data_IF_284814726826
#
_entry.id   IF_284814726826
#
_cell.length_a   1.000
_cell.length_b   1.000
_cell.length_c   1.000
_cell.angle_alpha   90.00
_cell.angle_beta   90.00
_cell.angle_gamma   90.00
#
_symmetry.space_group_name_H-M   'P 1'
#
loop_
_entity.id
_entity.type
_entity.pdbx_description
1 polymer ?
#
# COMPACT_ATOMS: atom_id res chain seq x y z
N UNK A 1 -5.11 -1.09 -3.16
CA UNK A 1 -5.20 -1.28 -1.68
C UNK A 1 -6.08 0.27 -1.26
N UNK A 2 -5.71 1.22 -2.61
CA UNK A 2 -6.90 2.53 -2.40
C UNK A 2 -8.19 2.29 -2.15
N UNK A 3 -9.26 1.19 -2.77
CA UNK A 3 -10.36 0.80 -2.50
C UNK A 3 -10.72 0.16 -0.90
N UNK A 4 -9.69 -0.33 -0.63
CA UNK A 4 -9.65 -1.29 0.97
C UNK A 4 -9.67 -0.37 1.95
N UNK A 5 -8.42 0.84 2.12
CA UNK A 5 -8.52 1.93 2.57
C UNK A 5 -9.62 2.65 2.28
N UNK A 6 -10.65 2.89 1.81
CA UNK A 6 -11.70 3.33 1.36
C UNK A 6 -12.82 2.71 2.02
N UNK A 7 -13.30 1.57 1.73
CA UNK A 7 -14.35 0.77 1.88
C UNK A 7 -14.07 -0.45 2.02
N UNK A 8 -12.98 -0.79 2.31
CA UNK A 8 -12.62 -2.29 2.78
C UNK A 8 -13.31 -2.86 4.00
N UNK A 9 -13.38 -1.60 4.99
CA UNK A 9 -14.67 -2.52 6.63
C UNK A 9 -15.92 -2.65 6.05
N UNK A 10 -16.76 -1.80 4.80
CA UNK A 10 -18.03 -2.31 3.89
C UNK A 10 -17.85 -3.48 3.55
N UNK A 11 -16.67 -3.78 2.41
CA UNK A 11 -16.49 -4.70 1.77
C UNK A 11 -16.61 -6.53 3.14
N UNK A 12 -15.79 -6.02 4.07
CA UNK A 12 -15.51 -7.19 5.22
C UNK A 12 -17.13 -7.41 5.59
N UNK A 13 -17.81 -6.57 5.81
CA UNK A 13 -19.10 -6.37 6.65
C UNK A 13 -20.07 -7.08 5.30
N UNK A 14 -19.98 -7.37 4.33
CA UNK A 14 -20.84 -7.67 3.00
C UNK A 14 -20.64 -9.20 3.56
N UNK A 15 -19.03 -9.29 3.15
CA UNK A 15 -18.37 -10.57 2.89
C UNK A 15 -18.71 -11.42 4.10
N UNK A 16 -18.76 -11.15 5.53
CA UNK A 16 -19.41 -11.91 6.56
C UNK A 16 -20.68 -11.94 6.59
N UNK A 17 -21.55 -11.30 6.13
CA UNK A 17 -23.01 -11.32 6.02
C UNK A 17 -23.21 -12.37 4.94
N UNK A 18 -22.36 -12.86 3.94
CA UNK A 18 -22.98 -13.67 2.65
C UNK A 18 -22.03 -14.69 2.79
N UNK A 19 -21.45 -15.08 4.27
CA UNK A 19 -20.48 -16.14 4.21
C UNK A 19 -19.05 -16.61 3.67
N UNK A 20 -18.63 -15.18 2.82
CA UNK A 20 -17.56 -15.20 2.16
C UNK A 20 -16.41 -14.29 2.55
N UNK A 21 -14.57 -15.01 2.22
CA UNK A 21 -13.92 -14.50 2.70
C UNK A 21 -13.19 -13.11 1.84
N UNK A 22 -12.85 -12.33 2.97
CA UNK A 22 -12.06 -10.80 2.45
C UNK A 22 -11.38 -10.68 2.66
N UNK A 23 -9.81 -10.62 1.80
CA UNK A 23 -8.73 -10.47 2.29
C UNK A 23 -7.69 -9.98 0.86
N UNK A 24 -7.01 -8.47 1.83
CA UNK A 24 -5.80 -7.81 0.81
C UNK A 24 -5.27 -9.47 0.22
N UNK A 25 -4.40 -8.74 -1.39
CA UNK A 25 -3.66 -10.35 -1.39
C UNK A 25 -2.40 -10.17 -1.14
N UNK A 26 -1.68 -10.78 -1.00
CA UNK A 26 -0.55 -11.32 -0.78
C UNK A 26 0.69 -10.60 -1.93
N UNK A 27 1.97 -9.96 -1.02
CA UNK A 27 2.92 -9.93 -2.00
C UNK A 27 3.14 -8.35 -2.05
N UNK A 28 2.24 -7.38 -1.76
CA UNK A 28 2.66 -6.02 -1.66
C UNK A 28 2.26 -5.46 -0.04
N UNK A 29 3.12 -4.34 0.09
CA UNK A 29 3.83 -4.43 1.55
C UNK A 29 2.79 -3.96 2.60
N UNK A 30 1.42 -4.06 2.74
CA UNK A 30 0.67 -3.93 3.66
C UNK A 30 0.52 -5.75 4.32
N UNK A 31 -0.01 -6.22 2.86
CA UNK A 31 0.21 -7.73 3.52
C UNK A 31 1.52 -8.43 4.23
N UNK A 32 2.50 -7.98 3.13
CA UNK A 32 3.47 -8.98 4.00
C UNK A 32 4.07 -8.49 4.91
N UNK A 33 3.78 -7.06 5.27
CA UNK A 33 4.04 -6.12 6.42
C UNK A 33 3.15 -7.12 7.67
N UNK A 34 2.00 -7.46 7.50
CA UNK A 34 1.05 -8.41 8.39
C UNK A 34 1.59 -9.66 8.64
N UNK A 35 2.14 -9.99 7.77
CA UNK A 35 3.33 -11.34 7.82
C UNK A 35 4.37 -11.64 9.05
N UNK A 36 5.05 -10.33 9.27
CA UNK A 36 5.97 -9.87 10.41
C UNK A 36 5.26 -9.24 11.96
N UNK A 37 4.26 -8.88 11.91
CA UNK A 37 3.26 -8.08 12.54
C UNK A 37 2.80 -9.31 13.50
N UNK A 38 2.01 -10.24 13.22
CA UNK A 38 1.80 -11.37 12.87
C UNK A 38 2.68 -12.63 14.43
N UNK A 39 3.82 -13.00 12.89
CA UNK A 39 5.05 -13.33 13.83
C UNK A 39 5.14 -12.32 15.15
N UNK A 40 5.29 -11.34 15.43
CA UNK A 40 5.93 -10.62 16.30
C UNK A 40 5.06 -10.68 18.07
N UNK A 41 3.68 -10.28 17.47
CA UNK A 41 2.23 -10.27 18.49
C UNK A 41 2.26 -11.95 18.75
N UNK A 42 2.60 -12.65 18.08
CA UNK A 42 2.27 -14.31 18.40
C UNK A 42 3.32 -14.29 19.71
N UNK A 43 4.70 -13.87 19.19
CA UNK A 43 5.50 -13.95 20.60
C UNK A 43 5.35 -13.14 21.70
N UNK A 44 4.30 -12.48 21.83
CA UNK A 44 4.12 -11.70 22.84
C UNK A 44 4.65 -10.06 22.88
N UNK A 45 5.62 -9.87 21.85
CA UNK A 45 6.22 -8.92 21.76
C UNK A 45 5.46 -7.49 21.67
N UNK A 46 5.80 -6.29 21.86
CA UNK A 46 4.79 -4.96 21.68
C UNK A 46 5.35 -4.21 20.64
N UNK A 47 5.19 -4.20 19.36
CA UNK A 47 4.94 -3.67 18.14
C UNK A 47 5.06 -2.22 18.50
N UNK A 48 6.36 -1.31 18.21
CA UNK A 48 6.33 -0.08 18.20
C UNK A 48 6.36 0.59 17.34
N UNK A 49 6.67 0.06 16.35
CA UNK A 49 6.20 0.57 14.89
C UNK A 49 6.67 -0.41 13.66
N UNK A 50 5.66 -0.67 12.77
CA UNK A 50 5.58 -1.01 11.52
C UNK A 50 5.58 -0.58 10.16
N UNK A 51 6.09 -0.62 9.10
CA UNK A 51 5.78 -0.02 7.34
C UNK A 51 6.80 -0.10 6.76
N UNK A 52 6.65 0.77 5.27
CA UNK A 52 7.96 0.39 4.25
C UNK A 52 9.05 1.65 4.45
N UNK A 53 10.30 1.45 3.84
CA UNK A 53 10.75 2.58 3.07
C UNK A 53 10.97 3.18 1.94
N UNK A 54 11.53 4.05 1.79
CA UNK A 54 12.09 4.54 0.16
C UNK A 54 13.09 4.97 0.23
N UNK A 55 14.03 4.71 -0.78
CA UNK A 55 15.53 5.11 -1.00
C UNK A 55 15.67 6.86 -1.61
N UNK A 56 14.69 7.24 -1.78
CA UNK A 56 14.83 8.88 -2.04
C UNK A 56 13.96 9.44 -1.38
N UNK A 57 14.00 10.46 -1.23
CA UNK A 57 12.80 11.71 -0.43
C UNK A 57 11.33 11.96 -1.55
N UNK A 58 10.51 12.10 -1.09
CA UNK A 58 9.51 12.16 -2.04
C UNK A 58 9.61 13.85 -2.63
N UNK A 59 9.09 14.18 -3.83
CA UNK A 59 8.88 14.99 -4.16
C UNK A 59 7.65 15.41 -4.47
N UNK A 60 7.24 15.95 -3.34
CA UNK A 60 5.71 16.18 -3.35
C UNK A 60 4.72 17.08 -4.41
N UNK A 61 5.63 17.59 -5.09
CA UNK A 61 4.75 17.97 -6.67
C UNK A 61 5.17 17.82 -7.62
N UNK A 62 5.87 16.48 -7.67
CA UNK A 62 5.81 15.73 -8.94
C UNK A 62 4.50 15.69 -9.56
N UNK A 63 4.55 15.70 -10.73
CA UNK A 63 3.50 15.67 -11.82
C UNK A 63 3.71 14.74 -13.15
N UNK A 64 2.79 14.09 -13.48
CA UNK A 64 2.91 12.96 -14.80
C UNK A 64 4.00 13.72 -15.87
N UNK A 65 4.24 15.17 -16.32
CA UNK A 65 4.45 15.65 -17.60
C UNK A 65 5.71 15.97 -16.90
N UNK A 66 6.46 15.63 -15.95
CA UNK A 66 7.66 15.48 -15.69
C UNK A 66 8.89 14.72 -15.94
N UNK A 67 7.39 13.37 -15.88
CA UNK A 67 7.85 11.85 -15.12
C UNK A 67 7.74 11.18 -16.59
N UNK A 68 7.20 11.48 -17.61
CA UNK A 68 6.66 11.36 -19.00
C UNK A 68 7.59 10.44 -19.77
N UNK A 69 8.96 11.24 -20.03
CA UNK A 69 9.99 10.53 -20.67
C UNK A 69 10.65 9.10 -19.99
N UNK A 70 10.33 8.88 -18.85
CA UNK A 70 11.01 7.89 -17.90
C UNK A 70 10.00 7.05 -18.21
N UNK A 71 8.77 7.40 -18.12
CA UNK A 71 7.78 6.53 -17.96
C UNK A 71 7.56 5.37 -19.03
N UNK A 72 7.16 6.56 -20.02
CA UNK A 72 7.64 5.53 -21.48
C UNK A 72 8.94 4.35 -21.75
N UNK A 73 10.01 5.30 -21.79
CA UNK A 73 11.23 4.34 -21.59
C UNK A 73 11.13 3.10 -20.62
N UNK A 74 10.11 3.30 -19.70
CA UNK A 74 10.04 2.52 -18.96
C UNK A 74 8.75 1.11 -19.48
N UNK A 75 8.22 1.65 -20.27
CA UNK A 75 6.70 1.07 -20.28
C UNK A 75 6.14 0.92 -19.60
N UNK A 76 5.52 1.91 -18.41
CA UNK A 76 4.87 2.14 -17.51
C UNK A 76 3.76 3.40 -17.61
N UNK A 77 2.81 3.58 -16.99
CA UNK A 77 2.28 4.38 -16.77
C UNK A 77 2.57 5.79 -16.18
N UNK A 78 2.68 7.00 -16.33
CA UNK A 78 3.37 7.67 -15.85
C UNK A 78 2.40 8.46 -14.12
N UNK A 79 1.27 8.08 -14.30
CA UNK A 79 0.51 7.76 -13.22
C UNK A 79 1.14 7.38 -12.01
N UNK A 80 1.04 5.71 -12.15
CA UNK A 80 1.97 5.12 -11.53
C UNK A 80 3.46 5.24 -11.15
N UNK A 81 4.01 5.87 -11.57
CA UNK A 81 4.94 6.42 -11.68
C UNK A 81 5.46 7.49 -10.33
N UNK A 82 4.46 8.51 -10.25
CA UNK A 82 4.40 9.61 -10.12
C UNK A 82 3.84 9.21 -8.19
N UNK A 83 2.76 8.59 -8.41
CA UNK A 83 2.22 8.45 -6.75
C UNK A 83 3.58 7.66 -5.82
N UNK A 84 4.35 7.25 -6.59
CA UNK A 84 5.47 6.66 -5.81
C UNK A 84 6.35 7.59 -5.33
N UNK A 85 6.33 8.62 -6.02
CA UNK A 85 7.82 10.03 -6.08
C UNK A 85 6.84 10.77 -4.98
N UNK A 86 5.55 11.39 -4.79
CA UNK A 86 5.28 11.98 -4.78
C UNK A 86 4.59 11.20 -2.69
N UNK A 87 4.26 10.24 -2.86
CA UNK A 87 4.28 9.33 -1.81
C UNK A 87 3.16 8.64 -1.48
N UNK A 88 2.11 9.39 -2.48
CA UNK A 88 0.68 9.22 -2.41
C UNK A 88 0.58 7.62 -2.20
N UNK A 89 1.31 6.86 -2.91
CA UNK A 89 1.44 5.31 -2.45
C UNK A 89 1.33 5.06 -1.37
N UNK A 90 3.05 5.25 -0.55
CA UNK A 90 2.94 5.34 0.41
C UNK A 90 2.33 5.27 1.41
N UNK A 91 1.35 6.32 1.49
CA UNK A 91 0.56 6.81 2.55
C UNK A 91 -0.67 5.94 2.76
N UNK A 92 -1.23 5.30 1.07
CA UNK A 92 -2.49 4.64 1.09
C UNK A 92 -1.81 2.77 1.79
N UNK A 93 -0.56 2.74 1.54
CA UNK A 93 -0.28 1.40 1.75
C UNK A 93 0.35 1.31 3.67
N UNK A 94 0.97 2.83 4.44
CA UNK A 94 0.65 2.98 5.55
C UNK A 94 -0.57 3.17 6.37
N UNK A 95 -1.76 3.21 5.88
CA UNK A 95 -3.23 3.42 6.03
C UNK A 95 -3.81 1.97 5.96
N UNK A 96 -3.57 1.04 4.89
CA UNK A 96 -4.24 -0.15 5.15
C UNK A 96 -3.39 -1.32 5.79
#
# INVERSE_FOLDING_TARGET
VEADVTIGCYLKQQADRLGVVYSVGAGDEPSSCMELIEFASALGYTIVSAGKGKNNPLNHDAVPDDYRAEALRRNMNPRMLVEFVDGSKTMVEMCA
#
